data_IF_732565200260
#
_entry.id   IF_732565200260
#
_cell.length_a   1.000
_cell.length_b   1.000
_cell.length_c   1.000
_cell.angle_alpha   90.00
_cell.angle_beta   90.00
_cell.angle_gamma   90.00
#
_symmetry.space_group_name_H-M   'P 1'
#
loop_
_entity.id
_entity.type
_entity.pdbx_description
1 polymer ?
#
# COMPACT_ATOMS: atom_id res chain seq x y z
N UNK A 1 2.76 31.86 9.40
CA UNK A 1 3.20 31.01 8.40
C UNK A 1 3.26 29.63 9.06
N UNK A 2 2.08 28.81 8.46
CA UNK A 2 2.67 27.32 9.30
C UNK A 2 3.18 26.62 8.14
N UNK A 3 3.90 26.27 8.47
CA UNK A 3 5.29 25.25 7.78
C UNK A 3 4.16 23.62 6.68
N UNK A 4 3.85 24.25 5.31
CA UNK A 4 3.41 23.25 4.53
C UNK A 4 3.41 21.58 5.27
N UNK A 5 2.44 20.73 5.46
CA UNK A 5 2.67 19.58 5.82
C UNK A 5 2.88 18.72 4.84
N UNK A 6 4.18 18.34 4.42
CA UNK A 6 5.28 17.67 4.00
C UNK A 6 4.20 16.54 3.20
N UNK A 7 4.01 16.82 1.96
CA UNK A 7 3.09 15.07 1.73
C UNK A 7 4.96 14.24 1.70
N UNK A 8 4.01 13.16 2.40
CA UNK A 8 4.86 12.03 2.62
C UNK A 8 3.87 11.22 1.90
N UNK A 9 4.93 10.27 0.98
CA UNK A 9 4.13 9.54 -0.43
C UNK A 9 4.39 8.39 0.33
N UNK A 10 4.81 7.77 0.99
CA UNK A 10 4.76 6.13 1.55
C UNK A 10 3.22 6.05 2.88
N UNK A 11 2.90 7.05 3.33
CA UNK A 11 1.80 7.45 4.12
C UNK A 11 0.86 7.56 2.73
N UNK A 12 0.96 8.28 1.98
CA UNK A 12 -0.30 8.08 0.93
C UNK A 12 -0.37 6.69 -0.04
N UNK A 13 0.59 6.19 0.00
CA UNK A 13 0.30 4.45 -0.31
C UNK A 13 -0.09 3.72 0.70
N UNK A 14 0.03 3.91 1.96
CA UNK A 14 -0.98 3.53 2.77
C UNK A 14 -2.42 3.78 3.12
N UNK A 15 -2.68 4.68 2.95
CA UNK A 15 -3.86 5.21 3.06
C UNK A 15 -4.99 4.88 1.70
N UNK A 16 -4.04 5.03 0.77
CA UNK A 16 -4.68 4.22 -0.83
C UNK A 16 -5.10 3.01 -0.69
N UNK A 17 -4.03 2.16 0.42
CA UNK A 17 -4.41 0.75 0.32
C UNK A 17 -5.89 0.77 1.16
N UNK A 18 -5.53 0.99 2.49
CA UNK A 18 -6.88 1.49 3.08
C UNK A 18 -8.14 1.56 2.45
N UNK A 19 -8.29 2.48 1.67
CA UNK A 19 -9.09 3.22 0.72
C UNK A 19 -9.78 1.94 0.05
N UNK A 20 -8.67 1.30 -1.11
CA UNK A 20 -9.18 0.36 -1.75
C UNK A 20 -9.67 -0.38 -1.50
N UNK A 21 -9.48 -1.48 -0.11
CA UNK A 21 -10.04 -1.95 0.85
C UNK A 21 -11.13 -2.08 1.17
N UNK A 22 -11.64 -0.84 1.68
CA UNK A 22 -13.19 -0.95 2.01
C UNK A 22 -13.65 -0.39 1.10
N UNK A 23 -13.31 0.27 -0.05
CA UNK A 23 -14.56 0.69 -1.06
C UNK A 23 -14.02 -0.08 -2.37
N UNK A 24 -13.14 -1.07 -2.53
CA UNK A 24 -12.67 -1.84 -3.90
C UNK A 24 -12.21 -1.13 -4.80
N UNK A 25 -10.95 -1.61 -5.96
CA UNK A 25 -10.85 -0.85 -7.28
C UNK A 25 -11.22 -0.23 -7.97
N UNK A 26 -12.63 -0.56 -7.88
CA UNK A 26 -13.31 -0.25 -8.80
C UNK A 26 -14.20 1.43 -8.45
N UNK A 27 -14.24 1.18 -7.32
CA UNK A 27 -15.61 2.21 -6.58
C UNK A 27 -14.16 3.31 -6.07
N UNK A 28 -13.24 3.23 -5.99
CA UNK A 28 -12.24 4.19 -5.53
C UNK A 28 -11.54 4.81 -6.76
N UNK A 29 -12.47 6.08 -6.70
CA UNK A 29 -11.56 7.14 -7.47
C UNK A 29 -10.35 8.04 -7.64
N UNK A 30 -10.03 8.25 -8.38
CA UNK A 30 -8.37 9.49 -8.32
C UNK A 30 -9.36 10.75 -7.90
N UNK A 31 -10.30 10.96 -8.02
CA UNK A 31 -10.68 12.02 -6.65
C UNK A 31 -10.85 11.86 -5.22
N UNK A 32 -11.65 10.07 -5.02
CA UNK A 32 -11.56 9.82 -3.89
C UNK A 32 -10.29 9.51 -2.63
N UNK A 33 -9.47 8.92 -3.67
CA UNK A 33 -7.89 9.14 -3.24
C UNK A 33 -7.27 10.73 -3.53
N UNK A 34 -7.30 11.71 -3.91
CA UNK A 34 -7.32 13.24 -3.20
C UNK A 34 -7.85 13.85 -2.31
N UNK A 35 -9.01 13.19 -2.08
CA UNK A 35 -9.48 13.56 -1.19
C UNK A 35 -9.00 12.59 0.22
N UNK A 36 -8.91 11.61 0.47
CA UNK A 36 -8.29 11.13 1.48
C UNK A 36 -6.77 11.70 1.93
N UNK A 37 -6.40 11.88 0.57
CA UNK A 37 -5.05 12.22 0.75
C UNK A 37 -4.89 13.89 1.18
N UNK A 38 -5.90 14.07 1.54
CA UNK A 38 -5.64 16.04 1.58
C UNK A 38 -5.50 16.85 0.12
N UNK A 39 -4.95 15.86 -0.58
CA UNK A 39 -4.45 16.87 -1.94
C UNK A 39 -5.22 17.19 -3.17
N UNK A 40 -4.79 17.76 -3.99
CA UNK A 40 -5.18 18.18 -5.17
C UNK A 40 -4.95 16.82 -5.88
N UNK A 41 -6.14 16.99 -6.84
CA UNK A 41 -6.15 15.95 -8.21
C UNK A 41 -5.15 16.05 -9.15
N UNK A 42 -4.31 17.15 -9.13
CA UNK A 42 -3.34 17.37 -9.92
C UNK A 42 -2.36 16.91 -9.39
N UNK A 43 -2.15 17.45 -8.10
CA UNK A 43 -0.95 16.72 -7.24
C UNK A 43 -0.59 15.60 -7.07
N UNK A 44 -1.97 14.68 -6.84
CA UNK A 44 -2.22 13.44 -6.96
C UNK A 44 -1.50 13.24 -8.42
N UNK A 45 -2.40 13.45 -9.81
CA UNK A 45 -1.51 12.91 -11.13
C UNK A 45 0.02 13.22 -10.99
N UNK A 46 0.55 14.29 -10.26
CA UNK A 46 1.85 14.41 -10.32
C UNK A 46 3.14 13.52 -9.13
N UNK A 47 2.22 12.53 -8.50
CA UNK A 47 2.77 12.17 -7.20
C UNK A 47 2.58 10.77 -7.86
N UNK A 48 1.26 10.33 -8.69
CA UNK A 48 0.92 8.90 -8.67
C UNK A 48 0.45 8.92 -10.34
N UNK A 49 1.59 8.04 -11.29
CA UNK A 49 1.07 8.67 -12.97
C UNK A 49 -0.42 7.89 -12.89
N UNK A 50 -1.02 7.07 -12.52
CA UNK A 50 -2.08 6.70 -12.34
C UNK A 50 -2.98 6.17 -11.23
N UNK A 51 -4.52 5.94 -11.27
CA UNK A 51 -4.60 4.69 -9.81
C UNK A 51 -4.54 3.51 -10.03
N UNK A 52 -3.99 3.33 -10.90
CA UNK A 52 -3.44 1.86 -11.54
C UNK A 52 -2.04 1.24 -10.71
N UNK A 53 -1.33 2.34 -11.16
CA UNK A 53 0.09 2.67 -10.59
C UNK A 53 -0.17 2.74 -8.61
N UNK A 54 -0.66 3.45 -8.24
CA UNK A 54 -1.11 3.61 -6.73
C UNK A 54 -1.58 2.52 -6.02
N UNK A 55 -2.42 1.54 -6.67
CA UNK A 55 -3.15 0.62 -6.32
C UNK A 55 -1.89 -0.66 -6.00
N UNK A 56 -1.40 -0.79 -7.61
CA UNK A 56 0.05 -1.76 -7.98
C UNK A 56 0.93 -1.91 -6.60
N UNK A 57 1.47 -0.20 -6.32
CA UNK A 57 2.17 0.03 -4.96
C UNK A 57 1.48 -0.50 -3.55
N UNK A 58 -0.07 -0.36 -3.51
CA UNK A 58 -0.53 -0.97 -2.17
C UNK A 58 -0.53 -2.46 -1.74
N UNK A 59 -0.38 -3.09 -3.31
CA UNK A 59 -0.30 -4.62 -3.34
C UNK A 59 1.13 -4.84 -3.00
N UNK A 60 2.40 -4.00 -3.06
CA UNK A 60 3.33 -4.65 -2.67
C UNK A 60 3.46 -4.24 -1.58
N UNK A 61 3.33 -2.77 -0.70
CA UNK A 61 3.27 -2.60 0.41
C UNK A 61 2.38 -4.09 1.40
N UNK A 62 1.25 -4.05 0.95
CA UNK A 62 0.52 -5.19 1.44
C UNK A 62 0.94 -6.55 1.86
N UNK A 63 1.95 -6.64 0.66
CA UNK A 63 3.00 -8.29 0.70
C UNK A 63 4.17 -7.53 1.55
N UNK A 64 4.71 -7.07 1.26
CA UNK A 64 5.63 -6.40 2.12
C UNK A 64 5.56 -6.37 4.28
N UNK A 65 4.43 -6.05 4.22
CA UNK A 65 3.89 -5.74 6.06
C UNK A 65 3.38 -6.88 5.40
N UNK A 66 3.16 -7.89 5.32
CA UNK A 66 2.16 -9.15 5.67
C UNK A 66 2.74 -10.30 6.55
N UNK A 67 2.29 -10.94 7.73
CA UNK A 67 3.46 -11.51 8.36
C UNK A 67 3.94 -13.04 7.36
N UNK A 68 3.16 -13.13 6.85
CA UNK A 68 3.38 -14.49 5.98
C UNK A 68 4.66 -14.34 4.98
N UNK A 69 5.08 -12.86 4.59
CA UNK A 69 6.22 -12.19 3.71
C UNK A 69 7.83 -13.56 4.21
N UNK A 70 7.13 -14.03 5.36
CA UNK A 70 8.99 -15.04 5.82
C UNK A 70 8.83 -16.28 5.69
N UNK A 71 7.56 -16.51 4.67
CA UNK A 71 7.29 -17.56 4.16
C UNK A 71 7.67 -17.25 2.63
N UNK A 72 7.77 -16.33 2.04
CA UNK A 72 8.25 -16.27 0.95
C UNK A 72 9.10 -17.48 0.34
N UNK A 73 10.47 -16.94 0.86
CA UNK A 73 11.88 -17.68 0.61
C UNK A 73 11.61 -19.20 0.88
N UNK A 74 10.17 -19.88 1.56
CA UNK A 74 10.22 -21.25 1.86
C UNK A 74 9.83 -22.15 1.02
N UNK A 75 10.46 -22.99 0.97
CA UNK A 75 10.30 -24.50 -0.27
C UNK A 75 9.17 -24.78 0.28
N UNK A 76 7.98 -25.08 -0.41
CA UNK A 76 6.77 -25.99 0.37
C UNK A 76 6.87 -27.60 0.74
N UNK A 77 8.27 -27.85 -0.29
CA UNK A 77 8.02 -29.20 0.20
C UNK A 77 9.45 -29.38 1.36
N UNK A 78 9.26 -28.58 2.17
CA UNK A 78 10.57 -28.50 2.92
C UNK A 78 9.71 -28.69 4.18
N UNK A 79 10.57 -29.51 5.70
CA UNK A 79 9.63 -29.84 6.97
C UNK A 79 9.28 -28.50 7.55
N UNK A 80 7.78 -28.18 7.74
CA UNK A 80 7.64 -27.10 8.40
C UNK A 80 8.34 -26.69 10.02
N UNK A 81 8.19 -27.73 10.71
CA UNK A 81 8.98 -27.82 12.10
C UNK A 81 10.07 -26.53 12.17
N UNK A 82 11.00 -26.55 11.63
CA UNK A 82 12.12 -25.75 11.53
C UNK A 82 12.11 -24.73 11.43
N UNK A 83 10.83 -24.39 10.17
CA UNK A 83 10.65 -22.87 9.65
C UNK A 83 9.81 -22.44 10.90
N UNK A 84 8.83 -22.85 11.57
CA UNK A 84 8.35 -22.52 12.72
C UNK A 84 9.31 -21.98 14.00
N UNK A 85 10.25 -22.81 13.85
CA UNK A 85 10.97 -22.24 15.15
C UNK A 85 11.91 -21.19 14.86
N UNK A 86 11.92 -21.09 13.68
CA UNK A 86 12.96 -19.67 12.74
C UNK A 86 12.31 -18.75 13.27
N UNK A 87 10.91 -18.49 12.86
CA UNK A 87 9.90 -17.07 13.13
C UNK A 87 9.58 -17.06 14.55
N UNK A 88 9.71 -17.80 15.28
CA UNK A 88 9.05 -17.61 16.94
C UNK A 88 10.12 -17.74 17.76
#
# INVERSE_FOLDING_TARGET
MGRPISFDRDEAVRIAMYEFWDHGYNATSAKALSEALGITRSSFYNAFESRRSIFEEALELYKSEAPDRALDAVDVNAPVLPLLNSMF
#
